data_IF_567385085041
#
_entry.id   IF_567385085041
#
_cell.length_a   1.000
_cell.length_b   1.000
_cell.length_c   1.000
_cell.angle_alpha   90.00
_cell.angle_beta   90.00
_cell.angle_gamma   90.00
#
_symmetry.space_group_name_H-M   'P 1'
#
loop_
_entity.id
_entity.type
_entity.pdbx_description
1 polymer ?
#
# COMPACT_ATOMS: atom_id res chain seq x y z
N UNK A 1 -40.80 10.47 -2.53
CA UNK A 1 -39.69 9.00 -1.49
C UNK A 1 -38.59 9.44 -2.43
N UNK A 2 -37.46 9.88 -1.36
CA UNK A 2 -35.96 10.38 -1.40
C UNK A 2 -35.54 8.98 -1.55
N UNK A 3 -34.37 8.30 -2.08
CA UNK A 3 -33.81 6.77 -2.20
C UNK A 3 -32.59 7.41 -1.44
N UNK A 4 -32.35 6.64 -0.43
CA UNK A 4 -31.08 6.43 -0.30
C UNK A 4 -29.69 6.32 -0.62
N UNK A 5 -29.13 7.94 0.04
CA UNK A 5 -27.42 7.91 -0.89
C UNK A 5 -27.22 6.96 -0.44
N UNK A 6 -25.81 6.39 -0.84
CA UNK A 6 -25.08 5.42 -0.82
C UNK A 6 -23.95 5.88 -0.02
N UNK A 7 -23.20 4.89 0.90
CA UNK A 7 -22.69 5.37 1.97
C UNK A 7 -21.61 6.08 0.89
N UNK A 8 -20.69 7.08 1.67
CA UNK A 8 -19.56 7.62 0.95
C UNK A 8 -18.24 6.80 1.31
N UNK A 9 -17.98 5.70 0.92
CA UNK A 9 -16.81 4.67 1.44
C UNK A 9 -14.99 5.17 1.69
N UNK A 10 -15.32 6.35 0.78
CA UNK A 10 -14.09 6.84 0.98
C UNK A 10 -13.63 8.32 0.17
N UNK A 11 -13.01 9.56 0.98
CA UNK A 11 -12.98 10.55 0.52
C UNK A 11 -11.63 10.04 0.38
N UNK A 12 -10.48 10.19 -0.82
CA UNK A 12 -9.45 10.72 -1.05
C UNK A 12 -8.99 11.31 -0.52
N UNK A 13 -8.17 11.55 0.38
CA UNK A 13 -7.11 12.60 0.83
C UNK A 13 -5.95 13.03 0.28
N UNK A 14 -5.88 12.08 -1.12
CA UNK A 14 -4.48 12.85 -1.72
C UNK A 14 -4.83 12.90 -3.24
N UNK A 15 -3.73 13.72 -4.29
CA UNK A 15 -4.40 14.20 -5.39
C UNK A 15 -3.83 13.22 -5.94
N UNK A 16 -4.01 13.23 -7.16
CA UNK A 16 -3.68 11.63 -8.19
C UNK A 16 -2.11 11.67 -8.41
N UNK A 17 -0.92 12.78 -8.15
CA UNK A 17 0.23 12.85 -7.94
C UNK A 17 0.53 12.72 -6.38
N UNK A 18 -0.16 12.04 -5.32
CA UNK A 18 0.73 11.83 -4.33
C UNK A 18 0.69 10.39 -4.15
N UNK A 19 2.15 10.19 -3.88
CA UNK A 19 2.65 9.01 -3.15
C UNK A 19 1.08 8.38 -2.42
N UNK A 20 0.49 7.18 -2.27
CA UNK A 20 -0.10 6.93 -1.28
C UNK A 20 0.73 6.89 -0.30
N UNK A 21 0.99 6.39 0.77
CA UNK A 21 1.70 6.09 1.97
C UNK A 21 1.41 4.57 2.06
N UNK A 22 2.52 3.73 2.54
CA UNK A 22 2.35 2.30 2.47
C UNK A 22 1.27 1.95 3.76
N UNK A 23 1.23 3.20 5.12
CA UNK A 23 0.54 2.64 5.97
C UNK A 23 -1.10 2.69 5.41
N UNK A 24 -1.25 3.37 4.12
CA UNK A 24 -2.61 3.58 3.85
C UNK A 24 -3.23 2.53 2.95
N UNK A 25 -1.83 2.21 1.87
CA UNK A 25 -2.47 0.61 1.30
C UNK A 25 -2.39 -0.17 2.62
N UNK A 26 -1.41 -0.40 3.42
CA UNK A 26 -1.94 -1.34 4.46
C UNK A 26 -3.88 -1.02 4.90
N UNK A 27 -3.76 0.05 5.78
CA UNK A 27 -5.18 0.03 5.94
C UNK A 27 -6.60 -0.84 4.77
N UNK A 28 -6.23 -0.12 3.57
CA UNK A 28 -6.98 -0.85 2.89
C UNK A 28 -7.11 -1.64 2.66
N UNK A 29 -5.99 -2.62 2.38
CA UNK A 29 -5.70 -4.43 2.25
C UNK A 29 -6.14 -4.46 3.92
N UNK A 30 -6.30 -4.86 5.02
CA UNK A 30 -6.68 -5.14 6.17
C UNK A 30 -8.99 -4.51 6.18
N UNK A 31 -8.57 -3.65 5.55
CA UNK A 31 -10.41 -3.38 5.74
C UNK A 31 -10.94 -4.00 4.22
N UNK A 32 -10.04 -4.38 2.89
CA UNK A 32 -10.49 -5.44 1.98
C UNK A 32 -10.83 -6.71 2.55
N UNK A 33 -9.42 -7.04 3.07
CA UNK A 33 -9.49 -8.67 3.90
C UNK A 33 -10.81 -9.32 4.76
N UNK A 34 -11.41 -7.99 6.31
CA UNK A 34 -12.47 -8.33 6.45
C UNK A 34 -13.73 -8.51 5.87
N UNK A 35 -13.68 -7.89 4.91
CA UNK A 35 -14.94 -7.72 4.30
C UNK A 35 -14.75 -9.06 3.10
N UNK A 36 -13.79 -9.82 2.88
CA UNK A 36 -13.65 -10.88 2.38
C UNK A 36 -13.97 -12.18 3.41
N UNK A 37 -13.83 -12.35 4.31
CA UNK A 37 -13.72 -12.62 5.16
C UNK A 37 -15.51 -13.03 5.83
N UNK A 38 -16.10 -11.66 5.97
CA UNK A 38 -17.08 -11.83 6.43
C UNK A 38 -18.07 -12.50 4.83
N UNK A 39 -17.48 -12.82 3.73
CA UNK A 39 -18.41 -13.53 2.44
C UNK A 39 -18.83 -12.33 1.80
N UNK A 40 -18.02 -11.56 1.58
CA UNK A 40 -18.34 -10.48 0.63
C UNK A 40 -17.42 -10.63 -0.54
N UNK A 41 -17.26 -11.62 -1.16
CA UNK A 41 -16.76 -12.36 -2.63
C UNK A 41 -16.77 -11.25 -3.67
N UNK A 42 -17.32 -10.47 -3.40
CA UNK A 42 -17.10 -9.08 -4.52
C UNK A 42 -15.62 -8.06 -3.93
N UNK A 43 -15.44 -8.20 -2.89
CA UNK A 43 -14.32 -7.28 -2.56
C UNK A 43 -13.15 -8.38 -2.85
N UNK A 44 -13.14 -9.51 -3.39
CA UNK A 44 -12.05 -10.00 -3.81
C UNK A 44 -10.61 -10.29 -4.77
N UNK A 45 -11.62 -8.99 -5.75
CA UNK A 45 -10.26 -8.42 -6.69
C UNK A 45 -9.60 -7.35 -6.45
N UNK A 46 -10.50 -6.27 -5.32
CA UNK A 46 -10.01 -5.52 -5.07
C UNK A 46 -9.03 -6.02 -3.65
N UNK A 47 -8.75 -7.22 -2.66
CA UNK A 47 -7.98 -7.56 -2.01
C UNK A 47 -6.97 -8.23 -2.58
N UNK A 48 -7.02 -8.58 -3.61
CA UNK A 48 -5.77 -9.47 -4.61
C UNK A 48 -5.04 -8.32 -5.20
N UNK A 49 -5.55 -7.18 -5.49
CA UNK A 49 -4.95 -5.90 -5.77
C UNK A 49 -4.28 -4.90 -4.99
N UNK A 50 -4.72 -4.95 -3.57
CA UNK A 50 -3.90 -4.31 -2.87
C UNK A 50 -2.86 -4.97 -1.93
N UNK A 51 -3.00 -6.83 -2.05
CA UNK A 51 -1.68 -7.84 -1.87
C UNK A 51 -0.59 -7.20 -2.70
N UNK A 52 -0.97 -7.17 -3.60
CA UNK A 52 -0.05 -7.08 -5.14
C UNK A 52 0.61 -5.40 -4.80
N UNK A 53 -0.08 -4.54 -4.64
CA UNK A 53 0.50 -3.19 -4.15
C UNK A 53 1.40 -2.98 -2.87
N UNK A 54 0.53 -3.89 -2.51
CA UNK A 54 1.79 -3.77 -0.76
C UNK A 54 2.90 -4.58 -1.09
N UNK A 55 3.07 -5.50 -1.86
CA UNK A 55 4.73 -6.73 -1.76
C UNK A 55 5.10 -5.99 -2.98
N UNK A 56 4.63 -5.04 -3.06
CA UNK A 56 5.82 -4.26 -4.54
C UNK A 56 6.46 -3.53 -3.79
N UNK A 57 5.79 -2.67 -3.09
CA UNK A 57 6.15 -1.45 -2.33
C UNK A 57 7.27 -1.60 -1.11
N UNK A 58 6.73 -3.05 -0.07
CA UNK A 58 7.81 -3.69 0.69
C UNK A 58 8.83 -3.97 -0.08
N UNK A 59 8.72 -4.66 -1.10
CA UNK A 59 10.23 -5.39 -2.21
C UNK A 59 11.13 -3.81 -2.46
N UNK A 60 10.43 -2.79 -2.69
CA UNK A 60 11.30 -1.66 -3.48
C UNK A 60 11.60 -1.33 -1.79
N UNK A 61 11.20 -1.13 -0.89
CA UNK A 61 11.70 -0.69 0.45
C UNK A 61 13.06 -1.53 0.71
N UNK A 62 12.99 -2.35 0.55
CA UNK A 62 14.28 -3.74 0.97
C UNK A 62 15.37 -3.13 -0.32
N UNK A 63 14.82 -2.71 -1.47
CA UNK A 63 15.88 -2.71 -2.40
C UNK A 63 16.61 -1.05 -1.59
N UNK A 64 15.78 -0.28 -1.35
CA UNK A 64 16.26 0.92 -1.15
C UNK A 64 17.48 0.83 -0.12
N UNK A 65 16.70 -0.02 1.18
CA UNK A 65 17.25 -0.38 2.36
C UNK A 65 19.05 -1.29 1.62
N UNK A 66 18.70 -2.05 1.33
CA UNK A 66 20.48 -2.82 1.18
C UNK A 66 21.24 -1.60 -0.17
N UNK A 67 20.56 -1.02 -1.17
CA UNK A 67 21.37 0.26 -1.69
C UNK A 67 22.20 1.31 -0.70
N UNK A 68 21.07 1.59 0.49
CA UNK A 68 21.52 2.27 1.76
C UNK A 68 22.64 1.56 2.38
N UNK A 69 22.53 0.53 2.21
CA UNK A 69 23.50 0.07 3.10
C UNK A 69 25.07 -0.79 2.16
N UNK A 70 24.57 -0.83 1.03
CA UNK A 70 26.04 -0.49 0.07
C UNK A 70 26.86 0.71 -0.16
N UNK A 71 25.51 1.63 -0.25
CA UNK A 71 26.60 2.96 -0.54
C UNK A 71 26.96 3.33 1.26
N UNK A 72 26.33 2.73 2.05
CA UNK A 72 27.48 3.24 3.65
C UNK A 72 28.28 2.48 3.79
N UNK A 73 28.59 1.29 3.13
CA UNK A 73 29.66 0.23 2.83
C UNK A 73 30.70 0.54 1.75
N UNK A 74 30.66 1.23 0.99
CA UNK A 74 31.20 1.94 -0.26
C UNK A 74 31.82 3.29 -0.17
N UNK A 75 30.87 3.99 0.40
CA UNK A 75 31.81 4.94 1.12
C UNK A 75 32.81 5.51 2.57
N UNK A 76 32.54 4.47 2.91
CA UNK A 76 33.40 3.93 3.80
C UNK A 76 34.85 3.80 3.43
N UNK A 77 35.12 3.19 2.39
CA UNK A 77 36.51 2.83 2.09
C UNK A 77 37.60 4.09 2.22
N UNK A 78 38.21 3.36 2.91
CA UNK A 78 39.10 4.79 3.22
C UNK A 78 40.09 4.94 2.18
N UNK A 79 40.55 5.78 1.26
CA UNK A 79 41.64 6.42 0.39
C UNK A 79 42.89 5.73 1.04
N UNK A 80 43.50 4.80 0.87
CA UNK A 80 44.65 4.51 0.85
C UNK A 80 45.15 4.21 -0.63
#
# INVERSE_FOLDING_TARGET
MKAPEPPKLYQRKYKDSDDVALSDLQRAYAIAAGLVAEGKDAFIPVFTRLEKEVEQRERMDAIRKRAAEVAKRFGRKPKN
#
